data_IF_407443123573
#
_entry.id   IF_407443123573
#
_cell.length_a   1.000
_cell.length_b   1.000
_cell.length_c   1.000
_cell.angle_alpha   90.00
_cell.angle_beta   90.00
_cell.angle_gamma   90.00
#
_symmetry.space_group_name_H-M   'P 1'
#
loop_
_entity.id
_entity.type
_entity.pdbx_description
1 polymer ?
#
# COMPACT_ATOMS: atom_id res chain seq x y z
N UNK A 1 21.89 7.61 18.45
CA UNK A 1 21.09 6.66 17.29
C UNK A 1 19.55 6.00 17.64
N UNK A 2 18.49 6.71 17.61
CA UNK A 2 17.15 6.42 17.95
C UNK A 2 17.10 5.40 17.48
N UNK A 3 17.23 4.23 17.83
CA UNK A 3 16.21 2.68 17.34
C UNK A 3 14.62 2.84 17.30
N UNK A 4 14.28 2.58 16.24
CA UNK A 4 12.89 2.52 16.08
C UNK A 4 12.16 1.63 16.69
N UNK A 5 11.17 1.43 17.43
CA UNK A 5 10.48 0.60 17.92
C UNK A 5 9.78 -0.05 16.85
N UNK A 6 9.01 -1.32 17.27
CA UNK A 6 8.02 -2.13 16.51
C UNK A 6 6.78 -1.32 16.66
N UNK A 7 6.85 -0.32 17.33
CA UNK A 7 5.62 0.27 17.42
C UNK A 7 5.41 1.44 16.32
N UNK A 8 6.69 2.16 15.97
CA UNK A 8 6.96 2.96 15.28
C UNK A 8 6.80 2.57 13.61
N UNK A 9 7.39 1.64 13.80
CA UNK A 9 7.05 0.58 11.95
C UNK A 9 6.16 0.32 11.86
N UNK A 10 4.94 -0.16 12.63
CA UNK A 10 3.77 -0.56 12.19
C UNK A 10 3.58 0.38 11.60
N UNK A 11 3.36 1.96 12.32
CA UNK A 11 2.95 3.29 12.44
C UNK A 11 3.18 3.56 10.91
N UNK A 12 4.76 3.55 10.80
CA UNK A 12 4.67 4.01 9.37
C UNK A 12 4.45 3.02 8.32
N UNK A 13 4.32 1.81 8.25
CA UNK A 13 3.84 1.09 7.48
C UNK A 13 2.17 1.29 6.84
N UNK A 14 1.70 1.55 8.00
CA UNK A 14 -0.04 2.13 7.68
C UNK A 14 0.10 3.57 7.02
N UNK A 15 1.01 4.47 7.34
CA UNK A 15 1.59 6.17 6.80
C UNK A 15 1.96 5.83 5.25
N UNK A 16 2.59 4.61 5.02
CA UNK A 16 3.29 4.38 3.65
C UNK A 16 2.30 3.81 2.47
N UNK A 17 2.00 2.99 3.27
CA UNK A 17 0.59 1.90 2.85
C UNK A 17 -0.47 2.83 1.76
N UNK A 18 -1.36 3.65 2.83
CA UNK A 18 -2.06 4.82 2.74
C UNK A 18 -1.26 5.82 1.25
N UNK A 19 -0.51 6.11 1.74
CA UNK A 19 -0.12 7.46 0.94
C UNK A 19 0.20 6.38 -0.62
N UNK A 20 0.40 5.11 -1.01
CA UNK A 20 0.70 4.39 -1.85
C UNK A 20 -0.68 4.28 -2.27
N UNK A 21 -1.58 3.54 -1.77
CA UNK A 21 -2.95 3.63 -1.58
C UNK A 21 -3.38 5.21 -2.63
N UNK A 22 -3.39 6.06 -2.09
CA UNK A 22 -3.94 7.41 -2.89
C UNK A 22 -3.18 7.34 -3.95
N UNK A 23 -2.02 7.31 -4.32
CA UNK A 23 -1.07 8.06 -5.45
C UNK A 23 -1.79 7.04 -6.38
N UNK A 24 -1.64 5.62 -6.18
CA UNK A 24 -1.95 4.30 -7.06
C UNK A 24 -3.69 4.66 -7.40
N UNK A 25 -4.49 4.75 -6.50
CA UNK A 25 -5.68 5.42 -6.59
C UNK A 25 -5.88 6.17 -8.03
N UNK A 26 -5.16 7.60 -7.46
CA UNK A 26 -5.44 8.81 -8.36
C UNK A 26 -4.82 8.17 -10.02
N UNK A 27 -3.60 8.03 -9.99
CA UNK A 27 -3.07 7.19 -11.28
C UNK A 27 -3.90 6.51 -12.20
N UNK A 28 -4.20 5.58 -11.53
CA UNK A 28 -5.11 4.42 -12.35
C UNK A 28 -6.62 4.95 -12.25
N UNK A 29 -7.36 6.30 -11.60
CA UNK A 29 -8.39 6.71 -12.17
C UNK A 29 -8.27 7.50 -13.06
N UNK A 30 -7.23 7.84 -12.98
CA UNK A 30 -7.02 9.43 -14.27
C UNK A 30 -6.73 8.57 -15.23
N UNK A 31 -5.73 7.93 -15.57
CA UNK A 31 -5.64 6.73 -16.85
C UNK A 31 -6.72 6.43 -17.53
N UNK A 32 -7.75 5.80 -16.88
CA UNK A 32 -8.99 5.24 -17.07
C UNK A 32 -9.99 5.81 -17.21
N UNK A 33 -9.91 7.10 -16.70
CA UNK A 33 -10.73 8.46 -16.65
C UNK A 33 -12.33 7.52 -16.18
N UNK A 34 -12.13 6.74 -14.97
CA UNK A 34 -13.40 6.73 -14.17
C UNK A 34 -11.98 6.00 -12.76
N UNK A 35 -13.06 6.06 -11.61
CA UNK A 35 -12.93 5.93 -10.32
C UNK A 35 -12.54 4.28 -10.05
N UNK A 36 -11.01 4.15 -10.10
CA UNK A 36 -10.60 2.55 -9.49
C UNK A 36 -9.92 2.69 -8.16
N UNK A 37 -10.56 2.02 -7.30
CA UNK A 37 -9.75 1.66 -6.06
C UNK A 37 -8.66 0.55 -6.32
N UNK A 38 -7.32 0.67 -5.77
CA UNK A 38 -6.44 -0.06 -6.19
C UNK A 38 -6.54 -0.87 -5.09
N UNK A 39 -6.67 -0.62 -3.75
CA UNK A 39 -7.02 -1.21 -2.27
C UNK A 39 -6.93 -3.20 -2.38
N UNK A 40 -6.83 -3.99 -2.22
CA UNK A 40 -7.44 -5.25 -2.50
C UNK A 40 -8.54 -5.17 -0.83
N UNK A 41 -7.68 -4.78 0.11
CA UNK A 41 -8.45 -4.60 1.52
C UNK A 41 -9.41 -3.94 1.47
N UNK A 42 -10.43 -3.90 2.62
CA UNK A 42 -11.18 -2.49 3.05
C UNK A 42 -10.50 -1.41 3.64
N UNK A 43 -8.95 -1.36 4.75
CA UNK A 43 -8.25 -0.70 4.47
C UNK A 43 -7.79 0.12 3.15
N UNK A 44 -7.65 1.62 3.00
CA UNK A 44 -7.14 2.05 1.62
C UNK A 44 -5.43 1.67 2.04
N UNK A 45 -4.68 0.39 1.71
CA UNK A 45 -3.67 0.41 2.21
C UNK A 45 -3.01 -0.38 1.18
N UNK A 46 -1.51 -0.21 0.77
CA UNK A 46 -1.18 -1.29 -0.34
C UNK A 46 0.21 -1.19 0.37
N UNK A 47 0.60 -2.98 0.32
CA UNK A 47 1.57 -3.45 1.39
C UNK A 47 2.70 -3.42 0.96
N UNK A 48 2.88 -3.71 -0.50
CA UNK A 48 3.57 -3.58 -1.19
C UNK A 48 5.45 -2.55 -1.14
N UNK A 49 5.00 -1.43 -1.68
CA UNK A 49 5.92 -0.37 -1.48
C UNK A 49 6.10 0.38 -0.05
N UNK A 50 4.83 -0.25 1.27
CA UNK A 50 5.04 0.01 2.54
C UNK A 50 6.41 -0.89 3.11
N UNK A 51 6.37 -2.12 2.55
CA UNK A 51 7.24 -2.81 3.21
C UNK A 51 8.29 -2.66 2.65
N UNK A 52 8.56 -2.05 1.72
CA UNK A 52 10.10 -2.01 1.09
C UNK A 52 10.25 -0.77 1.94
N UNK A 53 9.59 0.23 2.22
CA UNK A 53 9.54 1.49 2.88
C UNK A 53 10.50 1.39 4.65
N UNK A 54 9.52 0.24 4.87
CA UNK A 54 9.70 0.34 6.30
C UNK A 54 11.05 -0.97 6.50
N UNK A 55 12.15 -1.65 4.95
CA UNK A 55 12.85 -2.09 5.06
C UNK A 55 14.15 -0.91 4.94
N UNK A 56 13.31 -0.30 3.80
CA UNK A 56 14.44 0.96 3.78
C UNK A 56 15.19 1.80 5.12
N UNK A 57 13.91 2.34 6.13
CA UNK A 57 13.97 2.47 6.88
C UNK A 57 14.63 1.92 8.19
N UNK A 58 14.89 0.60 8.33
CA UNK A 58 15.59 -0.57 9.18
C UNK A 58 16.54 -0.34 8.43
N UNK A 59 16.88 -0.67 6.79
CA UNK A 59 18.16 -0.31 6.79
C UNK A 59 19.08 0.67 7.07
N UNK A 60 18.53 1.43 6.49
CA UNK A 60 19.06 3.25 6.43
C UNK A 60 19.61 3.81 8.09
N UNK A 61 18.95 2.86 9.04
CA UNK A 61 19.02 3.06 10.25
C UNK A 61 20.02 2.25 10.95
N UNK A 62 20.93 1.81 10.15
CA UNK A 62 21.89 0.59 10.29
C UNK A 62 23.31 1.70 10.28
N UNK A 63 24.75 1.15 10.94
CA UNK A 63 25.42 1.93 10.63
C UNK A 63 26.69 2.12 10.09
N UNK A 64 26.65 1.10 8.82
CA UNK A 64 27.55 0.96 7.94
C UNK A 64 26.98 0.22 6.93
N UNK A 65 25.57 0.43 6.48
CA UNK A 65 25.04 0.08 5.45
C UNK A 65 25.41 1.37 3.95
N UNK A 66 25.60 0.54 2.71
CA UNK A 66 25.83 1.84 1.58
C UNK A 66 24.68 1.96 0.73
N UNK A 67 24.20 3.32 0.44
CA UNK A 67 23.25 3.41 -0.27
C UNK A 67 22.74 2.56 -1.12
N UNK A 68 24.19 2.06 -1.72
CA UNK A 68 23.77 0.70 -3.06
C UNK A 68 23.36 -0.32 -2.26
N UNK A 69 23.96 -1.00 -1.49
CA UNK A 69 23.36 -2.32 -0.36
C UNK A 69 22.25 -2.08 -0.20
N UNK A 70 21.74 -0.84 -0.08
CA UNK A 70 19.84 -0.06 0.71
C UNK A 70 19.00 -0.65 -0.75
N UNK A 71 19.46 0.20 -1.86
CA UNK A 71 18.72 0.11 -2.85
C UNK A 71 18.53 -1.96 -3.57
N UNK A 72 20.10 -2.54 -3.54
CA UNK A 72 20.24 -3.67 -3.88
C UNK A 72 18.96 -4.62 -2.86
N UNK A 73 18.46 -4.57 -1.44
CA UNK A 73 17.75 -5.08 -1.13
C UNK A 73 16.30 -4.66 -1.36
N UNK A 74 16.26 -3.01 -1.39
CA UNK A 74 14.60 -3.03 -1.54
C UNK A 74 14.51 -3.70 -3.31
N UNK A 75 15.54 -3.53 -3.74
CA UNK A 75 14.87 -4.71 -5.42
C UNK A 75 15.13 -6.12 -5.39
N UNK A 76 15.80 -6.76 -4.30
CA UNK A 76 14.93 -8.10 -3.57
C UNK A 76 13.73 -7.80 -3.35
N UNK A 77 13.29 -7.26 -2.38
CA UNK A 77 12.03 -7.26 -1.50
C UNK A 77 10.95 -7.06 -2.13
N UNK A 78 11.46 -5.88 -3.17
CA UNK A 78 10.20 -6.15 -4.57
C UNK A 78 9.82 -6.84 -5.45
N UNK A 79 10.66 -7.89 -5.72
CA UNK A 79 10.47 -9.38 -6.32
C UNK A 79 9.71 -10.20 -5.38
N UNK A 80 10.24 -10.36 -4.47
CA UNK A 80 9.66 -11.44 -3.86
C UNK A 80 8.48 -10.74 -3.09
N UNK A 81 7.88 -9.58 -3.03
CA UNK A 81 6.63 -9.14 -2.85
C UNK A 81 5.89 -9.15 -4.23
N UNK A 82 6.13 -8.48 -5.18
CA UNK A 82 5.84 -9.15 -6.77
C UNK A 82 5.42 -10.28 -6.91
N UNK A 83 6.39 -11.43 -6.91
CA UNK A 83 5.59 -13.06 -6.64
C UNK A 83 4.62 -13.42 -6.00
N UNK A 84 4.94 -13.06 -4.26
CA UNK A 84 4.23 -13.22 -3.12
C UNK A 84 2.50 -12.68 -3.47
N UNK A 85 2.85 -11.47 -3.90
CA UNK A 85 1.31 -10.31 -4.41
C UNK A 85 0.49 -11.75 -5.57
N UNK A 86 1.00 -12.00 -6.56
CA UNK A 86 0.78 -12.65 -7.69
C UNK A 86 0.50 -13.53 -7.48
N UNK A 87 0.84 -14.57 -6.89
CA UNK A 87 0.86 -16.09 -6.03
C UNK A 87 -0.64 -15.72 -5.27
N UNK A 88 -0.67 -15.05 -4.20
CA UNK A 88 -2.09 -14.44 -3.65
C UNK A 88 -2.96 -14.26 -4.30
N UNK A 89 -2.87 -13.15 -5.09
CA UNK A 89 -3.60 -12.77 -6.15
C UNK A 89 -4.45 -13.90 -7.16
N UNK A 90 -3.80 -14.36 -7.65
CA UNK A 90 -4.15 -15.62 -8.34
C UNK A 90 -4.76 -16.82 -7.51
N UNK A 91 -4.29 -17.32 -6.38
CA UNK A 91 -5.17 -18.18 -5.92
C UNK A 91 -6.56 -17.44 -5.10
N UNK A 92 -6.43 -16.70 -4.36
CA UNK A 92 -7.59 -15.43 -3.83
C UNK A 92 -8.04 -14.93 -4.37
N UNK A 93 -7.56 -14.61 -5.79
CA UNK A 93 -8.41 -13.64 -6.12
C UNK A 93 -9.04 -14.20 -8.34
N UNK A 94 -8.45 -15.67 -7.85
CA UNK A 94 -9.02 -16.59 -9.01
C UNK A 94 -10.15 -16.07 -10.03
N UNK A 95 -10.31 -15.09 -10.65
CA UNK A 95 -11.95 -14.81 -11.80
C UNK A 95 -10.97 -13.52 -12.24
N UNK A 96 -10.22 -13.72 -13.68
CA UNK A 96 -10.10 -13.18 -14.46
C UNK A 96 -10.47 -11.38 -14.78
N UNK A 97 -10.66 -10.91 -13.82
CA UNK A 97 -10.98 -8.92 -13.85
C UNK A 97 -9.96 -8.29 -13.21
N UNK A 98 -9.65 -8.67 -12.29
CA UNK A 98 -9.00 -7.40 -11.57
C UNK A 98 -7.19 -7.91 -12.50
N UNK A 99 -6.51 -7.00 -13.15
CA UNK A 99 -5.62 -7.29 -13.65
C UNK A 99 -4.35 -7.24 -12.56
N UNK A 100 -3.77 -8.49 -12.31
CA UNK A 100 -2.26 -7.83 -11.14
C UNK A 100 -1.48 -6.77 -11.61
N UNK A 101 -1.79 -6.07 -12.58
CA UNK A 101 -0.92 -5.21 -12.67
C UNK A 101 -1.95 -3.75 -12.46
N UNK A 102 -3.06 -3.81 -11.87
CA UNK A 102 -4.18 -2.69 -11.56
C UNK A 102 -3.39 -2.72 -9.92
N UNK A 103 -3.11 -3.73 -9.64
CA UNK A 103 -2.32 -4.38 -7.77
C UNK A 103 -0.69 -3.95 -7.75
N UNK A 104 -0.43 -3.12 -9.19
CA UNK A 104 1.24 -3.15 -9.01
C UNK A 104 1.90 -4.26 -8.91
N UNK A 105 1.49 -5.60 -9.53
CA UNK A 105 2.56 -6.92 -9.61
C UNK A 105 2.17 -7.07 -11.63
N UNK A 106 3.46 -7.53 -11.70
CA UNK A 106 3.94 -7.44 -13.14
C UNK A 106 3.97 -8.69 -13.38
N UNK A 107 3.23 -9.19 -14.98
CA UNK A 107 2.84 -10.37 -14.86
C UNK A 107 4.45 -10.97 -15.89
N UNK A 108 4.89 -10.47 -16.19
CA UNK A 108 5.98 -9.82 -16.89
C UNK A 108 7.25 -9.68 -16.43
N UNK A 109 8.78 -9.93 -17.16
CA UNK A 109 9.76 -9.47 -15.98
C UNK A 109 9.83 -7.82 -16.57
N UNK A 110 10.00 -7.58 -17.71
CA UNK A 110 10.15 -6.09 -18.23
C UNK A 110 9.10 -5.11 -17.36
N UNK A 111 7.67 -5.55 -17.32
CA UNK A 111 6.81 -4.57 -16.66
C UNK A 111 7.19 -4.78 -15.12
N UNK A 112 7.31 -5.97 -14.24
CA UNK A 112 7.94 -6.00 -13.05
C UNK A 112 9.36 -5.20 -12.98
N UNK A 113 10.25 -4.79 -13.66
CA UNK A 113 11.09 -4.37 -13.73
C UNK A 113 11.03 -2.59 -13.74
N UNK A 114 10.15 -2.09 -14.58
CA UNK A 114 9.97 -0.81 -14.61
C UNK A 114 9.02 -0.61 -13.63
N UNK A 115 7.82 -1.15 -12.82
CA UNK A 115 7.21 -1.25 -11.44
C UNK A 115 8.16 -1.23 -10.48
N UNK A 116 9.50 -1.87 -10.47
CA UNK A 116 10.57 -1.67 -9.35
C UNK A 116 10.75 -0.46 -9.19
N UNK A 117 11.51 -0.41 -10.59
CA UNK A 117 12.11 1.15 -10.60
C UNK A 117 11.59 2.11 -10.26
N UNK A 118 10.15 2.42 -10.62
CA UNK A 118 9.62 3.48 -9.87
C UNK A 118 9.13 3.67 -8.63
N UNK A 119 8.66 2.28 -8.06
CA UNK A 119 8.37 2.12 -6.63
C UNK A 119 9.64 2.26 -5.77
N UNK A 120 10.63 2.05 -6.08
CA UNK A 120 12.31 2.15 -5.54
C UNK A 120 12.21 4.03 -5.70
N UNK A 121 12.30 4.41 -6.51
CA UNK A 121 12.56 5.94 -6.55
C UNK A 121 11.60 6.57 -6.37
N UNK A 122 10.19 6.44 -6.17
CA UNK A 122 9.06 6.97 -5.36
C UNK A 122 9.96 6.91 -3.42
N UNK A 123 9.66 5.50 -2.78
CA UNK A 123 10.24 4.85 -1.71
C UNK A 123 11.30 5.44 -1.68
N UNK A 124 12.69 5.69 -2.36
CA UNK A 124 13.76 6.58 -2.17
C UNK A 124 13.28 8.19 -1.60
N UNK A 125 12.72 8.71 -2.53
CA UNK A 125 12.44 10.11 -2.50
C UNK A 125 11.51 10.26 -0.82
N UNK A 126 10.47 9.91 -0.72
CA UNK A 126 10.06 9.65 0.77
C UNK A 126 11.15 9.55 1.46
N UNK A 127 11.29 8.60 1.67
CA UNK A 127 12.78 8.23 2.56
C UNK A 127 13.78 9.43 2.41
N UNK A 128 14.05 10.68 1.81
CA UNK A 128 14.81 11.53 1.98
C UNK A 128 13.79 12.57 2.66
N UNK A 129 12.65 12.78 2.01
CA UNK A 129 11.87 13.84 2.09
C UNK A 129 10.84 13.85 3.59
N UNK A 130 10.22 12.77 3.48
CA UNK A 130 9.17 12.67 3.94
C UNK A 130 9.22 11.98 5.59
N UNK A 131 9.99 11.23 5.30
CA UNK A 131 10.49 9.97 6.82
C UNK A 131 10.99 11.28 7.70
N UNK A 132 11.67 12.42 7.47
CA UNK A 132 12.13 13.07 8.71
C UNK A 132 10.95 13.83 9.29
N UNK A 133 10.21 14.10 8.59
CA UNK A 133 8.51 15.15 8.54
C UNK A 133 8.09 14.39 9.71
N UNK A 134 8.16 12.60 9.28
CA UNK A 134 6.71 11.96 9.82
C UNK A 134 7.65 11.35 11.04
N UNK A 135 9.13 11.00 10.76
CA UNK A 135 9.51 10.88 12.13
C UNK A 135 9.66 11.45 13.53
N UNK A 136 9.85 13.14 12.48
CA UNK A 136 9.28 14.01 13.88
C UNK A 136 8.04 14.64 14.49
N UNK A 137 6.95 14.51 13.81
CA UNK A 137 5.64 14.02 14.08
C UNK A 137 5.58 12.86 14.87
N UNK A 138 5.89 11.74 15.11
CA UNK A 138 5.76 10.33 15.79
C UNK A 138 6.42 10.76 17.00
N UNK A 139 7.65 11.06 16.94
CA UNK A 139 8.42 11.39 18.21
C UNK A 139 8.13 12.24 18.87
N UNK A 140 6.87 13.39 18.84
CA UNK A 140 6.29 14.22 19.77
C UNK A 140 5.26 13.60 20.14
N UNK A 141 4.73 12.06 19.91
CA UNK A 141 3.45 11.84 20.81
C UNK A 141 4.40 10.43 21.97
N UNK A 142 3.51 11.01 22.76
CA UNK A 142 3.92 9.82 24.28
C UNK A 142 3.71 8.61 23.83
N UNK A 143 4.77 8.10 24.49
CA UNK A 143 5.32 6.61 24.23
C UNK A 143 4.15 5.41 24.12
N UNK A 144 3.67 5.43 25.49
CA UNK A 144 2.42 4.70 25.60
C UNK A 144 1.16 4.67 24.56
N UNK A 145 0.88 6.41 23.82
CA UNK A 145 -0.09 6.39 23.15
C UNK A 145 0.55 5.86 21.53
N UNK A 146 1.62 6.23 21.34
CA UNK A 146 2.29 5.48 20.27
C UNK A 146 1.77 3.78 20.32
N UNK A 147 2.13 3.25 21.30
CA UNK A 147 2.54 1.59 21.30
C UNK A 147 0.56 1.32 21.37
N UNK A 148 -0.37 1.94 22.06
CA UNK A 148 -1.58 1.63 21.75
C UNK A 148 -2.23 2.01 20.61
N UNK A 149 -1.94 2.70 19.72
CA UNK A 149 -2.10 3.50 18.30
C UNK A 149 -2.12 2.11 17.55
N UNK A 150 -0.41 1.58 17.52
CA UNK A 150 0.56 0.47 16.87
C UNK A 150 -0.77 -0.94 17.06
N UNK A 151 -1.09 -0.90 18.02
CA UNK A 151 -1.34 -2.33 18.34
C UNK A 151 -2.38 -2.11 18.24
N UNK A 152 -3.97 -1.06 18.16
CA UNK A 152 -5.29 -0.87 17.57
C UNK A 152 -4.67 -1.35 15.82
N UNK A 153 -3.93 -0.19 14.90
CA UNK A 153 -4.59 -0.77 13.52
C UNK A 153 -3.27 -2.11 13.73
N UNK A 154 -2.66 -2.52 14.16
CA UNK A 154 -2.42 -4.38 13.83
C UNK A 154 -3.53 -5.03 14.10
N UNK A 155 -4.30 -5.00 14.89
CA UNK A 155 -6.03 -5.47 14.91
C UNK A 155 -6.30 -5.12 13.93
N UNK A 156 -6.50 -3.71 13.76
CA UNK A 156 -7.43 -3.75 12.67
C UNK A 156 -7.18 -4.30 11.11
N UNK A 157 -5.55 -4.16 11.19
CA UNK A 157 -5.17 -4.88 9.93
C UNK A 157 -5.12 -6.54 9.55
N UNK A 158 -5.37 -7.35 10.48
CA UNK A 158 -6.01 -9.17 11.27
C UNK A 158 -7.07 -8.87 10.60
N UNK A 159 -8.16 -7.79 11.34
CA UNK A 159 -9.70 -8.37 10.94
C UNK A 159 -9.95 -8.19 9.58
N UNK A 160 -9.25 -7.10 8.69
CA UNK A 160 -9.63 -7.05 7.69
C UNK A 160 -8.94 -8.17 6.71
N UNK A 161 -7.87 -8.43 6.70
CA UNK A 161 -7.33 -9.40 5.94
C UNK A 161 -8.07 -10.49 6.24
N UNK A 162 -8.81 -11.01 7.96
CA UNK A 162 -9.60 -12.57 8.21
C UNK A 162 -10.87 -11.66 6.84
N UNK A 163 -11.22 -11.26 7.23
CA UNK A 163 -12.66 -10.56 6.79
C UNK A 163 -12.67 -10.18 4.85
N UNK A 164 -11.94 -9.63 4.45
CA UNK A 164 -11.24 -9.81 3.36
C UNK A 164 -11.03 -11.58 2.64
N UNK A 165 -10.40 -12.38 3.11
CA UNK A 165 -10.24 -13.60 2.94
C UNK A 165 -11.49 -14.29 3.38
N UNK A 166 -12.20 -14.18 4.13
CA UNK A 166 -13.61 -15.12 4.44
C UNK A 166 -14.61 -14.85 3.12
N UNK A 167 -14.72 -13.09 2.91
CA UNK A 167 -15.85 -12.95 2.03
C UNK A 167 -15.49 -13.16 0.21
N UNK A 168 -14.07 -13.28 0.14
CA UNK A 168 -13.73 -13.55 -1.05
C UNK A 168 -13.77 -15.05 -1.46
N UNK A 169 -13.77 -15.64 -0.48
CA UNK A 169 -13.84 -17.26 -0.18
C UNK A 169 -15.89 -17.62 -0.90
N UNK A 170 -16.64 -16.82 0.05
CA UNK A 170 -18.01 -16.64 -0.06
C UNK A 170 -18.87 -16.07 -0.84
N UNK A 171 -17.81 -15.46 -1.64
CA UNK A 171 -18.79 -14.32 -2.75
C UNK A 171 -17.36 -14.06 -4.01
N UNK A 172 -17.18 -15.31 -4.79
CA UNK A 172 -15.95 -15.14 -5.49
C UNK A 172 -16.13 -14.12 -6.74
N UNK A 173 -17.70 -14.49 -7.28
CA UNK A 173 -18.01 -13.48 -8.17
C UNK A 173 -18.02 -11.92 -7.85
N UNK A 174 -18.46 -11.56 -6.76
CA UNK A 174 -19.20 -9.91 -6.37
C UNK A 174 -17.64 -9.34 -6.13
N UNK A 175 -16.58 -10.47 -5.44
CA UNK A 175 -15.02 -9.98 -5.47
C UNK A 175 -14.14 -9.37 -6.34
N UNK A 176 -15.26 -9.83 -7.33
CA UNK A 176 -14.35 -9.48 -8.59
C UNK A 176 -14.98 -8.68 -9.87
N UNK A 177 -15.94 -8.17 -9.31
CA UNK A 177 -16.26 -7.09 -10.58
C UNK A 177 -15.94 -6.04 -10.61
N UNK A 178 -14.65 -4.91 -10.12
CA UNK A 178 -14.52 -4.14 -9.89
C UNK A 178 -15.67 -3.27 -8.86
N UNK A 179 -16.57 -3.62 -9.20
CA UNK A 179 -18.14 -3.68 -7.92
C UNK A 179 -17.65 -3.88 -6.29
N UNK A 180 -16.37 -3.31 -6.03
CA UNK A 180 -15.74 -3.17 -4.63
C UNK A 180 -17.33 -1.68 -4.65
N UNK A 181 -17.77 -1.39 -5.44
CA UNK A 181 -18.95 -0.45 -4.85
C UNK A 181 -19.85 -1.24 -4.66
N UNK A 182 -20.05 -2.78 -4.92
CA UNK A 182 -20.93 -3.35 -3.82
C UNK A 182 -20.75 -4.18 -2.48
N UNK A 183 -19.58 -3.78 -1.98
CA UNK A 183 -18.99 -3.82 -0.69
C UNK A 183 -19.23 -2.20 0.23
N UNK A 184 -20.62 -2.37 0.49
CA UNK A 184 -21.23 -1.43 1.24
C UNK A 184 -20.41 -0.74 2.60
N UNK A 185 -20.08 0.54 2.13
CA UNK A 185 -19.42 1.11 3.40
C UNK A 185 -17.97 0.58 3.76
N UNK A 186 -16.74 0.39 3.15
CA UNK A 186 -15.74 0.34 3.25
C UNK A 186 -15.30 1.75 3.58
N UNK A 187 -14.33 2.15 4.88
CA UNK A 187 -13.84 3.35 4.87
C UNK A 187 -13.24 3.70 3.41
N UNK A 188 -12.20 3.24 3.17
CA UNK A 188 -11.39 2.97 1.91
C UNK A 188 -12.36 3.94 0.87
N UNK A 189 -13.23 3.51 0.51
CA UNK A 189 -14.34 3.27 -0.80
C UNK A 189 -15.01 5.43 -0.34
N UNK A 190 -15.37 5.23 0.99
CA UNK A 190 -16.12 6.16 1.77
C UNK A 190 -15.05 7.75 1.35
N UNK A 191 -13.69 7.32 1.31
CA UNK A 191 -12.73 8.69 1.33
C UNK A 191 -12.04 8.80 -0.48
N UNK A 192 -11.70 7.38 -1.15
CA UNK A 192 -12.03 7.46 -2.67
C UNK A 192 -13.31 7.90 -3.38
N UNK A 193 -14.59 7.66 -3.06
CA UNK A 193 -15.79 8.47 -3.58
C UNK A 193 -15.84 9.81 -3.68
N UNK A 194 -15.18 10.43 -1.91
CA UNK A 194 -15.56 11.83 -1.82
C UNK A 194 -14.38 12.66 -2.64
N UNK A 195 -13.13 12.04 -2.45
CA UNK A 195 -12.22 12.83 -3.34
C UNK A 195 -12.91 12.71 -4.85
N UNK A 196 -13.27 11.71 -5.48
CA UNK A 196 -13.46 11.56 -6.77
C UNK A 196 -14.80 12.33 -7.12
N UNK A 197 -15.55 12.54 -6.14
CA UNK A 197 -16.85 13.44 -5.77
C UNK A 197 -16.34 14.71 -6.29
N UNK A 198 -14.98 15.30 -5.64
CA UNK A 198 -14.42 16.50 -5.66
C UNK A 198 -13.74 16.73 -7.16
N UNK A 199 -13.35 16.02 -7.89
CA UNK A 199 -12.73 15.67 -9.15
C UNK A 199 -13.56 16.29 -9.94
N UNK A 200 -14.28 15.33 -9.73
CA UNK A 200 -15.49 15.14 -11.03
C UNK A 200 -16.28 16.33 -11.05
N UNK A 201 -16.64 16.79 -9.79
CA UNK A 201 -17.27 18.18 -10.18
C UNK A 201 -16.35 19.38 -10.91
N UNK A 202 -14.91 19.17 -10.59
CA UNK A 202 -14.32 20.11 -11.71
C UNK A 202 -13.91 19.70 -12.87
N UNK A 203 -13.77 18.46 -13.41
CA UNK A 203 -13.87 18.06 -14.61
C UNK A 203 -15.12 17.00 -14.82
N UNK A 204 -16.31 17.35 -15.30
CA UNK A 204 -17.50 16.79 -15.86
C UNK A 204 -17.10 15.36 -16.67
N UNK A 205 -16.42 15.78 -17.64
CA UNK A 205 -16.50 15.17 -18.55
C UNK A 205 -15.56 14.06 -18.45
N UNK A 206 -15.53 13.91 -17.54
CA UNK A 206 -14.34 12.28 -16.79
C UNK A 206 -15.26 11.61 -16.09
#
# INVERSE_FOLDING_TARGET
>A
MKLFTGADLIIYFFIYGLLAWVLNTVIYSLKEQKYINTGVLNIPIIGCPAFIMILMIIVSSGKNVSYYGMLMMAFIDYFILDKLGLFFSQRLLLKKEISPERLGYGKNLKISLINAIIIIAVCFTCLKTLQPIIFSLVSLIPRIIVNIIAVVLLLILISDIVFTYIFVRKYPMQSMDGNIAKRKNTFGEWISKNIWKRIYKIYPSL
#
